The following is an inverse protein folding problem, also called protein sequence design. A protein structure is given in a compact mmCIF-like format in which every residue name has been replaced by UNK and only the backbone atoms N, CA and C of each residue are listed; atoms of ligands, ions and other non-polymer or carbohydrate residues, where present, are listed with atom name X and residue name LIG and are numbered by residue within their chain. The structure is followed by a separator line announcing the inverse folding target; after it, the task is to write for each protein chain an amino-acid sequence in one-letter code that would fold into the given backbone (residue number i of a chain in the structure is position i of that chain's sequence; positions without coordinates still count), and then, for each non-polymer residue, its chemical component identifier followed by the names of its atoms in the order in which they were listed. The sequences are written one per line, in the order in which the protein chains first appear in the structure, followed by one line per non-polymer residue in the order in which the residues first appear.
data_IF_469313973985
#
_entry.id   IF_469313973985
#
_cell.length_a   1.000
_cell.length_b   1.000
_cell.length_c   1.000
_cell.angle_alpha   90.00
_cell.angle_beta   90.00
_cell.angle_gamma   90.00
#
_symmetry.space_group_name_H-M   'P 1'
#
loop_
_entity.id
_entity.type
_entity.pdbx_description
1 polymer ?
#
# COMPACT_ATOMS: atom_id res chain seq x y z
N UNK A 1 4.76 -4.02 -13.98
CA UNK A 1 4.70 -4.26 -15.57
C UNK A 1 6.11 -3.20 -16.11
N UNK A 2 5.94 -1.60 -15.89
CA UNK A 2 7.42 -0.95 -16.45
C UNK A 2 8.15 -1.23 -16.14
N UNK A 3 8.79 -1.76 -15.11
CA UNK A 3 9.92 -1.94 -14.61
C UNK A 3 10.17 -3.44 -15.01
N UNK A 4 9.65 -4.14 -15.92
CA UNK A 4 10.15 -5.19 -16.34
C UNK A 4 9.89 -5.30 -17.73
N UNK A 5 9.09 -4.96 -18.62
CA UNK A 5 9.11 -4.53 -19.46
C UNK A 5 9.00 -3.07 -20.30
N UNK A 6 10.22 -3.02 -20.50
CA UNK A 6 11.03 -1.64 -21.36
C UNK A 6 9.82 -1.26 -22.67
N UNK A 7 9.66 0.39 -23.09
CA UNK A 7 9.47 0.88 -24.02
C UNK A 7 7.73 0.73 -23.95
N UNK A 8 7.34 1.02 -22.31
CA UNK A 8 5.81 1.08 -22.26
C UNK A 8 5.22 2.48 -22.28
N UNK A 9 4.69 3.34 -23.40
CA UNK A 9 3.77 4.39 -22.78
C UNK A 9 2.27 3.79 -22.01
N UNK A 10 2.28 4.93 -21.09
CA UNK A 10 0.99 4.91 -20.24
C UNK A 10 0.17 6.03 -20.59
N UNK A 11 -1.26 5.97 -20.21
CA UNK A 11 -2.58 6.30 -20.18
C UNK A 11 -3.04 5.90 -18.64
N UNK A 12 -3.30 7.12 -17.86
CA UNK A 12 -4.12 6.66 -16.82
C UNK A 12 -5.03 7.56 -16.78
N UNK A 13 -6.86 7.10 -16.87
CA UNK A 13 -7.67 7.45 -16.52
C UNK A 13 -8.33 7.10 -15.17
N UNK A 14 -9.04 8.45 -14.91
CA UNK A 14 -9.91 8.26 -13.85
C UNK A 14 -11.37 8.32 -14.01
N UNK A 15 -12.32 7.54 -13.17
CA UNK A 15 -13.38 7.43 -13.45
C UNK A 15 -14.22 7.02 -12.15
N UNK A 16 -15.59 6.67 -12.42
CA UNK A 16 -16.23 6.44 -11.00
C UNK A 16 -17.24 5.05 -12.10
N UNK A 17 -17.03 3.73 -11.11
CA UNK A 17 -17.81 2.86 -11.28
C UNK A 17 -19.50 2.74 -9.97
N UNK A 18 -20.19 2.63 -10.95
CA UNK A 18 -21.01 1.96 -10.10
C UNK A 18 -21.45 0.89 -9.84
N UNK A 19 -21.35 0.38 -8.33
CA UNK A 19 -21.64 -1.24 -8.52
C UNK A 19 -22.58 -0.98 -7.37
N UNK A 20 -23.66 -2.26 -7.67
CA UNK A 20 -25.08 -2.63 -7.04
C UNK A 20 -24.33 -3.82 -6.00
N UNK A 21 -25.07 -3.61 -4.44
CA UNK A 21 -24.44 -4.59 -3.73
C UNK A 21 -26.02 -4.92 -2.80
N UNK A 22 -25.84 -5.73 -2.11
CA UNK A 22 -27.35 -6.59 -1.86
C UNK A 22 -26.88 -6.51 0.02
N UNK A 23 -27.82 -6.07 0.64
CA UNK A 23 -27.12 -5.84 2.43
C UNK A 23 -28.02 -7.29 2.85
N UNK A 24 -27.69 -8.32 3.57
CA UNK A 24 -28.74 -8.89 4.30
C UNK A 24 -28.95 -8.05 5.63
N UNK A 25 -30.52 -8.23 6.16
CA UNK A 25 -30.91 -7.95 7.87
C UNK A 25 -29.65 -8.36 8.60
N UNK A 26 -28.93 -7.82 9.79
CA UNK A 26 -28.53 -8.24 10.66
C UNK A 26 -28.84 -9.44 11.64
N UNK A 27 -30.45 -8.93 12.09
CA UNK A 27 -31.36 -9.79 12.83
C UNK A 27 -32.05 -10.23 11.73
N UNK A 28 -32.24 -11.47 11.67
CA UNK A 28 -33.13 -12.26 10.65
C UNK A 28 -34.23 -12.50 10.89
N UNK A 29 -34.95 -12.53 12.10
CA UNK A 29 -35.87 -12.31 12.86
C UNK A 29 -37.18 -11.06 12.67
N UNK A 30 -36.34 -9.86 12.12
CA UNK A 30 -36.49 -8.31 12.24
C UNK A 30 -37.64 -8.39 11.36
N UNK A 31 -37.80 -9.00 10.33
CA UNK A 31 -39.15 -9.31 9.66
C UNK A 31 -38.57 -7.97 8.02
N UNK A 32 -37.09 -7.69 8.02
CA UNK A 32 -36.79 -6.49 7.18
C UNK A 32 -36.54 -7.48 6.06
N UNK A 33 -36.52 -6.52 5.12
CA UNK A 33 -36.50 -7.49 3.81
C UNK A 33 -34.45 -6.88 3.80
N UNK A 34 -34.11 -7.64 2.46
CA UNK A 34 -32.72 -7.08 1.73
C UNK A 34 -32.75 -5.84 1.07
N UNK A 35 -31.92 -5.51 1.41
CA UNK A 35 -31.22 -3.88 0.83
C UNK A 35 -30.38 -3.86 -0.32
N UNK A 36 -30.85 -3.36 -1.29
CA UNK A 36 -29.81 -2.95 -2.78
C UNK A 36 -29.40 -1.85 -2.56
N UNK A 37 -28.42 -1.67 -2.28
CA UNK A 37 -27.21 -0.61 -2.78
C UNK A 37 -26.49 -0.07 -3.82
N UNK A 38 -27.11 0.87 -4.51
CA UNK A 38 -25.95 1.42 -5.58
C UNK A 38 -25.16 2.57 -5.08
N UNK A 39 -23.53 1.84 -5.23
CA UNK A 39 -22.56 2.32 -5.18
C UNK A 39 -21.86 3.23 -5.81
N UNK A 40 -21.69 4.57 -5.70
CA UNK A 40 -20.81 4.94 -6.57
C UNK A 40 -19.38 4.79 -6.24
N UNK A 41 -17.95 3.94 -7.14
CA UNK A 41 -16.74 3.82 -6.19
C UNK A 41 -15.81 4.82 -6.99
N UNK A 42 -14.71 5.38 -6.58
CA UNK A 42 -13.71 5.56 -7.49
C UNK A 42 -12.94 4.62 -8.24
N UNK A 43 -12.27 4.53 -9.74
CA UNK A 43 -11.50 3.85 -10.19
C UNK A 43 -10.70 4.37 -11.32
N UNK A 44 -9.97 3.83 -11.41
CA UNK A 44 -8.76 4.09 -12.14
C UNK A 44 -8.35 3.02 -13.38
N UNK A 45 -8.32 3.03 -14.61
CA UNK A 45 -7.88 2.31 -15.66
C UNK A 45 -6.36 2.75 -16.13
N UNK A 46 -5.80 2.12 -16.28
CA UNK A 46 -4.87 1.97 -16.91
C UNK A 46 -4.11 1.45 -18.22
N UNK A 47 -4.26 1.81 -19.29
CA UNK A 47 -3.67 1.54 -20.73
C UNK A 47 -2.22 1.61 -21.02
N UNK A 48 -1.36 0.14 -21.16
CA UNK A 48 0.09 0.04 -21.20
C UNK A 48 0.02 -0.58 -22.66
N UNK A 49 0.82 0.28 -23.25
CA UNK A 49 1.00 0.18 -24.73
C UNK A 49 3.01 0.17 -25.32
N UNK A 50 2.94 -0.56 -26.27
CA UNK A 50 4.41 -0.72 -27.07
C UNK A 50 4.33 0.28 -28.14
N UNK A 51 3.25 0.33 -28.82
CA UNK A 51 2.86 1.19 -29.42
C UNK A 51 3.37 3.06 -29.35
N UNK A 52 3.29 3.95 -30.12
CA UNK A 52 3.04 5.24 -29.56
C UNK A 52 1.69 5.43 -29.52
N UNK A 53 1.18 6.33 -28.25
CA UNK A 53 0.07 6.28 -28.20
C UNK A 53 -0.15 8.88 -28.61
N UNK A 54 0.13 8.39 -29.92
CA UNK A 54 0.45 9.44 -30.62
C UNK A 54 -1.31 10.35 -30.46
N UNK A 55 -1.97 9.74 -30.64
CA UNK A 55 -3.24 10.53 -30.80
C UNK A 55 -3.72 10.80 -29.35
N UNK A 56 -3.22 10.56 -27.94
CA UNK A 56 -3.19 10.48 -26.71
C UNK A 56 -1.93 11.61 -26.07
N UNK A 57 -1.54 12.13 -26.98
CA UNK A 57 -0.26 12.83 -25.97
C UNK A 57 -0.74 14.00 -25.63
N UNK A 58 -1.65 14.39 -25.54
CA UNK A 58 -2.30 15.77 -25.37
C UNK A 58 -3.06 15.82 -23.75
N UNK A 59 -3.46 14.82 -23.56
CA UNK A 59 -4.52 14.14 -22.58
C UNK A 59 -3.60 13.78 -21.07
N UNK A 60 -4.47 14.24 -20.44
CA UNK A 60 -4.26 14.17 -18.56
C UNK A 60 -3.90 13.09 -18.45
N UNK A 61 -2.64 12.86 -17.62
CA UNK A 61 -2.95 11.24 -17.87
C UNK A 61 -1.60 10.24 -18.35
N UNK A 62 -1.39 10.53 -19.66
CA UNK A 62 -0.24 10.24 -20.59
C UNK A 62 0.85 10.50 -20.21
N UNK A 63 1.67 9.10 -20.15
CA UNK A 63 3.11 8.90 -19.58
C UNK A 63 3.62 8.03 -20.70
N UNK A 64 5.37 9.07 -21.84
CA UNK A 64 5.59 8.48 -22.42
C UNK A 64 6.81 7.52 -21.76
N UNK A 65 6.85 7.04 -22.97
CA UNK A 65 8.29 5.86 -22.88
C UNK A 65 9.49 6.01 -21.57
N UNK A 66 9.93 7.54 -22.05
CA UNK A 66 11.33 7.88 -20.99
C UNK A 66 10.58 8.65 -19.36
N UNK A 67 9.21 8.76 -19.55
CA UNK A 67 8.54 9.10 -18.52
C UNK A 67 8.31 8.09 -17.39
N UNK A 68 9.12 7.78 -17.12
CA UNK A 68 9.47 6.80 -15.53
C UNK A 68 9.30 7.55 -14.29
N UNK A 69 8.06 7.59 -13.76
CA UNK A 69 7.89 8.15 -12.26
C UNK A 69 9.11 7.97 -11.79
N UNK A 70 9.93 8.94 -11.78
CA UNK A 70 11.02 8.72 -10.58
C UNK A 70 10.23 9.07 -8.99
N UNK A 71 9.98 7.82 -8.44
CA UNK A 71 9.72 7.72 -6.93
C UNK A 71 11.06 8.28 -6.20
N UNK A 72 10.88 9.56 -6.13
CA UNK A 72 11.86 10.10 -5.10
C UNK A 72 11.90 9.39 -4.12
N UNK A 73 12.99 8.70 -3.78
CA UNK A 73 13.18 7.84 -2.72
C UNK A 73 12.98 8.87 -1.38
N UNK A 74 11.92 8.69 -0.67
CA UNK A 74 12.04 9.50 0.58
C UNK A 74 13.43 9.73 1.17
N UNK A 75 13.74 10.56 1.43
CA UNK A 75 15.22 10.66 2.21
C UNK A 75 14.81 10.05 3.52
N UNK A 76 15.44 8.94 3.10
CA UNK A 76 15.90 7.91 4.70
C UNK A 76 16.62 9.00 5.49
N UNK A 77 15.50 9.18 6.49
CA UNK A 77 16.39 10.11 7.92
C UNK A 77 17.20 9.70 8.32
N UNK A 78 18.04 10.23 8.84
CA UNK A 78 19.42 9.98 9.17
C UNK A 78 19.25 9.87 10.77
N UNK A 79 19.46 8.72 11.27
CA UNK A 79 19.52 8.71 12.90
C UNK A 79 20.48 10.15 12.75
N UNK A 80 19.67 11.17 13.82
CA UNK A 80 20.44 12.07 14.52
C UNK A 80 21.96 11.75 15.15
N UNK A 81 22.54 12.01 14.54
CA UNK A 81 23.90 12.18 15.62
C UNK A 81 24.12 12.98 16.56
N UNK A 82 23.39 12.71 17.60
CA UNK A 82 23.39 13.01 18.74
C UNK A 82 25.82 13.40 19.18
N UNK A 83 26.27 14.67 19.05
CA UNK A 83 27.29 15.00 19.26
C UNK A 83 28.42 13.60 20.69
N UNK A 84 29.44 13.52 20.02
CA UNK A 84 30.63 12.88 20.82
C UNK A 84 30.78 13.60 22.42
N UNK A 85 30.71 13.49 23.79
CA UNK A 85 31.46 13.53 24.59
C UNK A 85 32.25 12.35 25.55
N UNK A 86 33.55 12.41 25.63
CA UNK A 86 34.32 11.81 25.56
C UNK A 86 34.37 10.99 26.92
N UNK A 87 34.40 9.76 27.30
CA UNK A 87 35.64 8.61 27.69
C UNK A 87 34.99 8.33 29.12
N UNK A 88 34.59 7.36 29.68
CA UNK A 88 34.86 6.47 30.23
C UNK A 88 34.68 4.79 30.73
N UNK A 89 35.11 3.33 31.04
CA UNK A 89 35.09 2.37 30.94
C UNK A 89 34.42 1.74 31.92
N UNK A 90 33.12 0.45 31.61
CA UNK A 90 32.86 -0.45 32.20
C UNK A 90 31.65 -0.25 33.72
N UNK A 91 30.84 -1.37 33.40
CA UNK A 91 30.86 -2.73 32.81
C UNK A 91 29.66 -3.25 32.73
N UNK A 92 29.34 -4.43 31.64
CA UNK A 92 27.87 -5.09 30.88
C UNK A 92 27.20 -5.16 32.39
N UNK A 93 26.08 -4.80 32.31
CA UNK A 93 25.03 -5.71 33.38
C UNK A 93 23.86 -6.52 32.43
N UNK A 94 24.14 -7.72 32.30
CA UNK A 94 23.27 -8.50 31.23
C UNK A 94 21.91 -9.04 32.17
N UNK A 95 20.85 -8.43 32.12
CA UNK A 95 19.52 -9.08 32.97
C UNK A 95 19.57 -10.03 32.61
N UNK A 96 18.93 -11.01 33.95
CA UNK A 96 19.19 -12.45 33.63
C UNK A 96 17.89 -12.93 33.49
N UNK A 97 16.99 -12.92 32.39
CA UNK A 97 15.53 -13.49 32.27
C UNK A 97 15.90 -14.88 32.90
N UNK A 98 14.82 -15.00 34.22
CA UNK A 98 14.49 -16.13 34.79
C UNK A 98 12.99 -16.83 33.68
N UNK A 99 13.44 -17.75 33.46
CA UNK A 99 12.19 -18.85 32.62
C UNK A 99 11.41 -19.51 33.37
N UNK A 100 10.50 -19.23 33.83
CA UNK A 100 9.99 -20.30 34.81
C UNK A 100 8.92 -21.06 33.93
N UNK A 101 9.78 -22.63 33.62
CA UNK A 101 9.05 -24.00 33.05
C UNK A 101 8.47 -23.48 33.94
N UNK A 102 7.10 -24.05 33.47
CA UNK A 102 5.81 -24.39 34.39
C UNK A 102 5.97 -26.09 34.04
N UNK A 103 6.24 -26.89 35.29
CA UNK A 103 6.05 -27.75 35.28
C UNK A 103 4.36 -28.16 35.36
N UNK A 104 3.88 -29.04 34.54
CA UNK A 104 2.52 -29.80 34.96
C UNK A 104 2.85 -30.81 35.73
N UNK A 105 2.56 -31.28 36.64
CA UNK A 105 2.30 -32.40 37.67
C UNK A 105 1.33 -33.16 37.49
N UNK A 106 1.21 -34.90 36.99
CA UNK A 106 -0.03 -35.79 36.54
C UNK A 106 -0.19 -36.25 38.40
N UNK A 107 -1.53 -36.41 38.20
CA UNK A 107 -2.34 -37.30 39.13
C UNK A 107 -3.74 -36.95 39.24
#
# INVERSE_FOLDING_TARGET
MKRKCKNLCMLSRKGVKRIEEYWEPIESESGLDRLRVNRDTDAVCILLSKLPLDAFKQEEGYLGVEDTPTIKSVPKAKPSSQSASNGRKTPANKPKYHSHKAKQKPL
#
